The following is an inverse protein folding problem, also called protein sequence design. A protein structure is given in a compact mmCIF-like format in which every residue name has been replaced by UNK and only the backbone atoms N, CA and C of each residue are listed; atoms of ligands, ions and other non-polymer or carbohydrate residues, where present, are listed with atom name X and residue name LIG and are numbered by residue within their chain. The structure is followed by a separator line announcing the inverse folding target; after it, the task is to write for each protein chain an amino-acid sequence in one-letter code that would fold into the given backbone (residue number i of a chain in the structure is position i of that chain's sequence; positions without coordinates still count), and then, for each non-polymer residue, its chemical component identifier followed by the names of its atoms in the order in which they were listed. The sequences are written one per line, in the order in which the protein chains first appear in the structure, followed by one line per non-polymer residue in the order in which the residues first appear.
data_IF_215850169110
#
_entry.id   IF_215850169110
#
_cell.length_a   1.000
_cell.length_b   1.000
_cell.length_c   1.000
_cell.angle_alpha   90.00
_cell.angle_beta   90.00
_cell.angle_gamma   90.00
#
_symmetry.space_group_name_H-M   'P 1'
#
loop_
_entity.id
_entity.type
_entity.pdbx_description
1 polymer ?
#
# COMPACT_ATOMS: atom_id res chain seq x y z
N UNK A 1 20.70 -33.66 27.00
CA UNK A 1 20.26 -32.16 27.49
C UNK A 1 19.73 -32.02 25.86
N UNK A 2 18.47 -31.19 26.06
CA UNK A 2 17.90 -30.71 25.15
C UNK A 2 16.37 -30.11 25.47
N UNK A 3 15.95 -30.09 26.55
CA UNK A 3 14.91 -29.16 27.29
C UNK A 3 14.80 -28.00 27.58
N UNK A 4 15.77 -27.36 27.30
CA UNK A 4 16.17 -26.35 28.02
C UNK A 4 16.54 -25.14 27.20
N UNK A 5 16.52 -24.80 25.94
CA UNK A 5 16.16 -24.05 25.21
C UNK A 5 14.87 -23.38 24.65
N UNK A 6 13.83 -23.24 25.38
CA UNK A 6 12.46 -23.11 25.20
C UNK A 6 11.66 -22.12 26.34
N UNK A 7 12.67 -21.86 27.15
CA UNK A 7 12.31 -20.89 28.39
C UNK A 7 12.22 -19.61 28.15
N UNK A 8 13.34 -18.97 27.35
CA UNK A 8 13.65 -17.67 27.05
C UNK A 8 13.13 -17.25 25.83
N UNK A 9 11.91 -17.60 25.29
CA UNK A 9 10.80 -16.76 24.53
C UNK A 9 9.65 -16.33 25.15
N UNK A 10 9.73 -15.25 25.99
CA UNK A 10 9.24 -14.52 26.33
C UNK A 10 8.43 -13.37 25.81
N UNK A 11 7.55 -14.14 25.01
CA UNK A 11 6.58 -13.86 24.12
C UNK A 11 5.50 -12.55 24.55
N UNK A 12 5.70 -11.51 24.88
CA UNK A 12 4.90 -10.94 25.65
C UNK A 12 3.26 -10.59 24.85
N UNK A 13 2.84 -11.72 25.95
CA UNK A 13 0.96 -11.30 25.29
C UNK A 13 0.58 -9.94 24.39
N UNK A 14 -0.10 -9.64 23.29
CA UNK A 14 -0.60 -9.01 22.24
C UNK A 14 -0.91 -7.61 23.78
N UNK A 15 -1.87 -8.35 25.05
CA UNK A 15 -2.30 -7.10 25.40
C UNK A 15 -1.20 -6.40 26.46
N UNK A 16 0.00 -6.81 26.17
CA UNK A 16 1.07 -6.07 27.35
C UNK A 16 1.83 -5.41 26.27
N UNK A 17 1.65 -5.15 24.79
CA UNK A 17 2.12 -3.89 24.07
C UNK A 17 1.61 -2.73 24.80
N UNK A 18 2.72 -1.72 25.25
CA UNK A 18 2.44 -0.80 25.63
C UNK A 18 1.42 0.23 24.96
N UNK A 19 0.41 1.25 26.05
CA UNK A 19 -0.30 2.27 25.22
C UNK A 19 0.39 2.73 24.13
N UNK A 20 1.85 3.45 24.44
CA UNK A 20 2.51 3.99 23.44
C UNK A 20 2.75 3.36 22.39
N UNK A 21 2.69 2.31 21.82
CA UNK A 21 2.33 1.01 21.07
C UNK A 21 1.33 1.60 20.00
N UNK A 22 -0.07 1.99 20.73
CA UNK A 22 -1.42 2.05 19.91
C UNK A 22 -0.77 2.94 19.05
N UNK A 23 -0.35 4.38 19.16
CA UNK A 23 -0.26 5.29 17.91
C UNK A 23 0.56 4.76 16.81
N UNK A 24 1.57 3.72 16.70
CA UNK A 24 1.81 2.97 16.00
C UNK A 24 1.21 1.90 15.03
N UNK A 25 0.53 1.06 16.06
CA UNK A 25 -0.27 0.34 15.39
C UNK A 25 -1.37 0.83 14.66
N UNK A 26 -1.81 1.75 15.19
CA UNK A 26 -2.89 2.74 14.35
C UNK A 26 -2.66 3.08 13.23
N UNK A 27 -1.37 3.63 13.38
CA UNK A 27 -0.97 4.27 12.14
C UNK A 27 -0.57 2.96 10.65
N UNK A 28 -0.15 1.78 11.32
CA UNK A 28 -0.30 0.79 10.46
C UNK A 28 -1.69 0.24 9.67
N UNK A 29 -2.59 0.69 10.38
CA UNK A 29 -4.18 0.08 10.37
C UNK A 29 -4.51 0.99 8.96
N UNK A 30 -4.10 2.30 9.72
CA UNK A 30 -4.49 3.08 8.68
C UNK A 30 -3.74 3.12 7.69
N UNK A 31 -2.93 2.83 7.40
CA UNK A 31 -2.04 2.64 5.55
C UNK A 31 -2.70 1.49 4.94
N UNK A 32 -2.86 0.43 6.08
CA UNK A 32 -3.49 -0.76 4.88
C UNK A 32 -4.62 -0.35 4.54
N UNK A 33 -5.60 -0.16 5.59
CA UNK A 33 -7.29 0.28 5.44
C UNK A 33 -7.04 1.50 3.89
N UNK A 34 -6.24 2.58 3.99
CA UNK A 34 -6.10 4.03 2.54
C UNK A 34 -5.22 3.46 1.43
N UNK A 35 -4.46 1.96 1.21
CA UNK A 35 -4.05 1.44 -0.10
C UNK A 35 -5.48 0.43 -0.21
N UNK A 36 -5.92 0.04 0.43
CA UNK A 36 -7.42 -1.05 0.05
C UNK A 36 -8.03 -0.18 -0.66
N UNK A 37 -8.19 0.93 0.30
CA UNK A 37 -9.78 2.10 -0.12
C UNK A 37 -8.98 2.68 -1.37
N UNK A 38 -7.77 2.96 -1.61
CA UNK A 38 -7.38 3.42 -3.32
C UNK A 38 -7.44 2.27 -4.17
N UNK A 39 -7.05 0.97 -4.09
CA UNK A 39 -7.45 0.09 -4.58
C UNK A 39 -9.01 -0.33 -5.33
N UNK A 40 -9.92 0.40 -4.29
CA UNK A 40 -11.13 0.07 -4.54
C UNK A 40 -11.80 1.13 -5.33
N UNK A 41 -11.46 2.59 -4.80
CA UNK A 41 -11.67 3.81 -5.37
C UNK A 41 -10.82 3.94 -6.93
N UNK A 42 -10.04 3.22 -7.54
CA UNK A 42 -9.33 3.02 -8.58
C UNK A 42 -10.41 2.02 -9.48
N UNK A 43 -10.73 0.96 -9.11
CA UNK A 43 -11.42 0.11 -9.66
C UNK A 43 -12.89 0.65 -10.36
N UNK A 44 -13.35 1.15 -9.43
CA UNK A 44 -14.89 1.48 -9.53
C UNK A 44 -14.80 2.94 -10.54
N UNK A 45 -13.35 4.20 -10.29
CA UNK A 45 -13.35 4.60 -11.70
C UNK A 45 -12.86 4.38 -12.84
N UNK A 46 -11.75 3.07 -12.85
CA UNK A 46 -11.53 1.84 -14.02
C UNK A 46 -12.90 1.71 -14.71
N UNK A 47 -14.09 0.94 -13.73
CA UNK A 47 -15.22 1.13 -13.97
C UNK A 47 -16.48 2.12 -14.97
N UNK A 48 -15.92 3.31 -14.35
CA UNK A 48 -17.10 4.16 -15.03
C UNK A 48 -16.19 4.47 -16.34
N UNK A 49 -15.20 4.78 -16.82
CA UNK A 49 -14.31 5.06 -17.59
C UNK A 49 -14.63 3.73 -18.48
N UNK A 50 -14.89 2.41 -18.30
CA UNK A 50 -14.99 1.35 -19.38
C UNK A 50 -16.92 1.75 -19.90
N UNK A 51 -17.50 1.70 -19.13
CA UNK A 51 -18.85 2.11 -18.95
C UNK A 51 -18.88 3.61 -19.92
N UNK A 52 -18.74 4.09 -19.46
CA UNK A 52 -18.47 5.43 -20.70
C UNK A 52 -17.89 4.87 -22.21
N UNK A 53 -17.23 4.42 -22.43
CA UNK A 53 -16.38 3.36 -23.79
C UNK A 53 -17.36 2.47 -24.39
N UNK A 54 -18.87 2.16 -23.65
CA UNK A 54 -19.90 0.83 -24.10
C UNK A 54 -19.21 -0.04 -23.67
N UNK A 55 -17.97 -0.32 -23.13
CA UNK A 55 -17.98 -1.96 -22.35
C UNK A 55 -18.75 -2.53 -21.43
N UNK A 56 -19.84 -2.87 -21.32
CA UNK A 56 -20.92 -3.17 -20.28
C UNK A 56 -20.17 -5.08 -19.32
N UNK A 57 -19.21 -5.30 -19.85
CA UNK A 57 -18.75 -6.74 -18.99
C UNK A 57 -18.85 -6.41 -17.77
N UNK A 58 -19.64 -7.09 -17.05
CA UNK A 58 -18.78 -7.72 -15.80
C UNK A 58 -17.64 -8.74 -15.57
N UNK A 59 -16.50 -7.84 -15.22
CA UNK A 59 -15.22 -8.76 -15.52
C UNK A 59 -15.76 -9.68 -13.77
N UNK A 60 -16.09 -10.22 -14.01
CA UNK A 60 -15.99 -11.09 -12.10
C UNK A 60 -14.98 -11.72 -11.90
N UNK A 61 -13.76 -11.08 -11.90
CA UNK A 61 -12.52 -11.78 -11.08
C UNK A 61 -12.90 -12.19 -9.76
N UNK A 62 -12.60 -14.12 -9.87
CA UNK A 62 -13.03 -14.46 -8.99
C UNK A 62 -12.03 -13.71 -7.81
N UNK A 63 -10.90 -13.00 -7.83
CA UNK A 63 -9.77 -12.68 -6.90
C UNK A 63 -9.64 -11.18 -7.67
N UNK A 64 -9.81 -10.07 -6.39
CA UNK A 64 -8.93 -8.74 -6.55
C UNK A 64 -8.50 -8.33 -7.33
N UNK A 65 -8.48 -7.42 -8.42
CA UNK A 65 -7.60 -7.16 -9.04
C UNK A 65 -6.37 -6.18 -7.85
N UNK A 66 -4.87 -6.48 -8.47
CA UNK A 66 -3.98 -5.68 -7.67
C UNK A 66 -3.37 -4.40 -8.35
N UNK A 67 -3.16 -3.50 -7.33
CA UNK A 67 -2.93 -2.26 -7.46
C UNK A 67 -2.28 -2.11 -9.17
N UNK A 68 -1.07 -2.43 -9.39
CA UNK A 68 -0.48 -3.09 -10.45
C UNK A 68 -1.41 -3.41 -11.57
N UNK A 69 -2.54 -3.92 -11.78
CA UNK A 69 -3.42 -4.68 -12.85
C UNK A 69 -3.70 -3.33 -12.76
N UNK A 70 -4.39 -2.61 -12.03
CA UNK A 70 -5.25 -2.09 -12.39
C UNK A 70 -4.67 -0.53 -13.04
N UNK A 71 -3.61 -0.38 -12.78
CA UNK A 71 -2.82 0.85 -12.92
C UNK A 71 -2.95 0.70 -14.84
N UNK A 72 -1.81 -0.01 -15.10
CA UNK A 72 -2.00 -1.11 -16.40
C UNK A 72 -3.23 -0.77 -16.74
N UNK A 73 -4.36 -0.90 -16.51
CA UNK A 73 -5.48 -0.67 -17.14
C UNK A 73 -5.92 0.69 -17.35
N UNK A 74 -5.68 1.27 -16.31
CA UNK A 74 -6.37 3.26 -16.17
C UNK A 74 -5.06 3.62 -17.27
N UNK A 75 -4.00 3.48 -17.72
CA UNK A 75 -2.92 3.66 -18.31
C UNK A 75 -3.78 3.23 -19.78
N UNK A 76 -4.51 2.41 -20.26
CA UNK A 76 -4.51 1.59 -21.16
C UNK A 76 -5.44 2.43 -21.81
N UNK A 77 -6.49 2.67 -20.87
CA UNK A 77 -8.20 3.48 -20.93
C UNK A 77 -7.51 4.97 -21.16
N UNK A 78 -6.92 5.14 -20.87
CA UNK A 78 -6.68 6.75 -21.20
C UNK A 78 -5.80 6.69 -22.45
N UNK A 79 -4.76 6.19 -22.79
CA UNK A 79 -4.16 6.26 -23.99
C UNK A 79 -5.14 5.70 -25.25
N UNK A 80 -5.78 4.90 -24.45
CA UNK A 80 -7.08 4.63 -26.00
C UNK A 80 -8.02 5.76 -26.31
N UNK A 81 -8.55 6.16 -24.90
CA UNK A 81 -9.05 8.15 -25.40
C UNK A 81 -8.96 8.95 -26.00
N UNK A 82 -7.62 9.32 -25.77
CA UNK A 82 -7.01 10.49 -26.45
C UNK A 82 -5.38 9.94 -26.45
N UNK A 83 -5.13 9.71 -27.68
CA UNK A 83 -3.49 9.20 -27.97
C UNK A 83 -2.87 10.61 -27.94
N UNK A 84 -3.35 11.86 -27.98
CA UNK A 84 -2.67 12.89 -27.76
C UNK A 84 -2.87 14.03 -26.50
N UNK A 85 -3.10 13.10 -25.63
CA UNK A 85 -3.13 13.47 -24.11
C UNK A 85 -1.40 13.08 -23.28
N UNK A 86 -0.87 13.56 -24.13
CA UNK A 86 0.85 13.15 -23.49
C UNK A 86 0.86 13.90 -21.82
N UNK A 87 0.40 14.70 -21.42
CA UNK A 87 0.22 15.29 -20.03
C UNK A 87 -0.27 14.10 -19.25
N UNK A 88 -1.71 13.53 -19.15
CA UNK A 88 -2.49 12.33 -18.63
C UNK A 88 -1.58 11.42 -18.47
N UNK A 89 -0.94 10.75 -19.28
CA UNK A 89 -0.04 9.72 -19.79
C UNK A 89 1.15 10.09 -18.91
N UNK A 90 1.92 11.24 -18.75
CA UNK A 90 3.11 11.63 -18.11
C UNK A 90 2.74 11.30 -16.35
N UNK A 91 1.56 12.27 -16.33
CA UNK A 91 1.01 12.00 -15.19
C UNK A 91 0.90 10.45 -14.14
N UNK A 92 0.25 9.82 -15.54
CA UNK A 92 0.19 8.48 -14.65
C UNK A 92 1.26 7.77 -14.22
N UNK A 93 2.39 7.81 -15.38
CA UNK A 93 3.96 7.46 -14.86
C UNK A 93 4.43 8.26 -13.84
N UNK A 94 4.26 9.06 -13.66
CA UNK A 94 4.60 9.66 -12.08
C UNK A 94 3.55 9.02 -10.81
N UNK A 95 2.37 8.90 -10.96
CA UNK A 95 1.69 8.54 -9.92
C UNK A 95 2.16 6.97 -9.59
N UNK A 96 2.62 6.13 -10.72
CA UNK A 96 3.07 4.55 -10.97
C UNK A 96 3.74 4.70 -10.42
N UNK A 97 5.54 5.48 -9.91
CA UNK A 97 6.23 5.43 -9.53
C UNK A 97 6.61 6.11 -8.03
N UNK A 98 5.54 6.69 -7.55
CA UNK A 98 5.14 7.34 -6.34
C UNK A 98 4.41 6.11 -5.47
N UNK A 99 3.70 4.98 -6.15
CA UNK A 99 3.01 3.64 -5.69
C UNK A 99 3.81 2.92 -5.75
N UNK A 100 4.97 2.77 -6.86
CA UNK A 100 5.75 1.42 -6.04
C UNK A 100 6.74 1.71 -4.93
N UNK A 101 7.17 2.88 -4.82
CA UNK A 101 7.60 3.30 -3.57
C UNK A 101 6.62 3.26 -1.90
N UNK A 102 5.47 3.53 -2.56
CA UNK A 102 4.75 3.64 -1.04
C UNK A 102 3.92 1.95 -1.17
N UNK A 103 4.14 1.29 -1.92
CA UNK A 103 3.86 -0.39 -1.93
C UNK A 103 4.93 -1.22 -1.20
N UNK A 104 6.02 -0.96 -1.56
CA UNK A 104 7.74 -1.15 -0.89
C UNK A 104 7.77 -1.10 0.62
N UNK A 105 7.17 -0.13 0.35
CA UNK A 105 7.22 0.49 2.03
C UNK A 105 6.04 -0.32 3.07
N UNK A 106 5.04 -0.37 2.35
CA UNK A 106 3.79 -0.97 2.98
C UNK A 106 4.24 -2.60 3.23
N UNK A 107 4.65 -2.62 1.79
CA UNK A 107 5.47 -4.49 2.29
C UNK A 107 6.61 -4.28 3.06
N UNK A 108 7.39 -3.73 3.38
CA UNK A 108 8.55 -3.82 4.37
C UNK A 108 7.80 -3.55 5.54
N UNK A 109 6.63 -2.74 5.91
CA UNK A 109 5.55 -2.60 7.45
C UNK A 109 4.80 -4.72 7.14
N UNK A 110 4.11 -4.91 6.37
CA UNK A 110 3.22 -5.97 6.59
C UNK A 110 4.45 -7.52 6.56
N UNK A 111 5.34 -7.43 5.72
CA UNK A 111 6.46 -8.91 5.08
C UNK A 111 7.26 -8.92 5.97
N UNK A 112 7.54 -7.81 6.45
CA UNK A 112 8.78 -7.64 6.85
C UNK A 112 9.17 -6.97 8.51
N UNK A 113 8.00 -7.05 8.97
CA UNK A 113 8.07 -6.61 10.14
C UNK A 113 8.58 -8.14 11.05
N UNK A 114 9.53 -7.40 12.12
CA UNK A 114 10.42 -8.32 13.03
C UNK A 114 10.14 -8.07 14.59
N UNK A 115 9.95 -6.99 14.95
CA UNK A 115 9.92 -6.64 16.45
C UNK A 115 9.50 -5.25 16.68
N UNK A 116 8.85 -5.02 17.71
CA UNK A 116 8.81 -3.18 17.80
C UNK A 116 10.47 -2.84 18.32
N UNK A 117 10.14 -1.75 18.14
CA UNK A 117 11.88 -1.05 18.68
C UNK A 117 10.81 0.50 19.46
N UNK A 118 11.59 1.57 20.22
CA UNK A 118 11.46 2.56 20.52
C UNK A 118 11.00 3.72 19.45
N UNK A 119 9.88 3.90 19.66
CA UNK A 119 9.20 5.04 18.86
C UNK A 119 8.64 4.39 17.09
N UNK A 120 8.92 3.04 17.40
CA UNK A 120 8.57 2.20 16.07
C UNK A 120 8.42 0.55 15.97
N UNK A 121 8.74 0.29 14.44
CA UNK A 121 9.45 -0.98 14.46
C UNK A 121 10.44 -1.37 13.98
N UNK A 122 11.03 -2.56 13.94
CA UNK A 122 12.14 -3.35 13.15
C UNK A 122 12.30 -4.10 12.26
N UNK A 123 12.35 -3.75 11.13
CA UNK A 123 11.34 -4.55 9.64
C UNK A 123 12.92 -4.93 8.94
N UNK A 124 12.51 -6.32 8.18
CA UNK A 124 13.42 -6.59 7.35
C UNK A 124 12.85 -6.53 5.35
N UNK A 125 14.02 -6.02 4.84
CA UNK A 125 13.61 -5.65 3.33
C UNK A 125 13.83 -7.00 2.45
N UNK A 126 13.36 -7.21 1.20
CA UNK A 126 13.48 -7.96 0.02
C UNK A 126 15.29 -8.69 -0.01
N UNK A 127 16.04 -7.46 0.63
CA UNK A 127 17.07 -7.71 0.72
C UNK A 127 18.31 -8.68 1.98
N UNK A 128 17.20 -8.36 2.94
CA UNK A 128 17.21 -9.19 4.33
C UNK A 128 18.31 -7.75 5.28
N UNK A 129 18.17 -6.64 4.20
CA UNK A 129 19.02 -5.45 5.48
C UNK A 129 18.17 -5.13 6.73
N UNK A 130 17.98 -4.68 7.86
CA UNK A 130 17.60 -4.45 8.80
C UNK A 130 17.36 -2.94 8.70
N UNK A 131 15.96 -2.29 8.88
CA UNK A 131 15.36 -1.33 8.84
C UNK A 131 14.66 -0.82 9.40
N UNK A 132 14.74 0.52 10.47
CA UNK A 132 13.69 0.82 11.35
C UNK A 132 13.08 1.65 10.92
N UNK A 133 11.35 1.38 11.21
CA UNK A 133 10.75 2.44 10.68
C UNK A 133 9.81 3.28 11.98
N UNK A 134 9.98 4.70 11.58
CA UNK A 134 9.82 5.42 12.79
C UNK A 134 8.28 5.48 12.90
N UNK A 135 7.37 6.12 13.80
CA UNK A 135 5.94 6.86 13.78
C UNK A 135 5.83 7.85 12.73
N UNK A 136 6.91 8.47 13.16
CA UNK A 136 7.09 9.99 12.11
C UNK A 136 6.81 9.36 10.52
N UNK A 137 7.58 8.33 10.39
CA UNK A 137 7.92 7.99 8.58
C UNK A 137 6.48 7.28 8.03
N UNK A 138 5.85 6.37 9.23
CA UNK A 138 4.61 6.19 9.04
C UNK A 138 4.19 7.09 8.71
N UNK A 139 3.75 8.23 9.44
CA UNK A 139 2.64 9.37 8.82
C UNK A 139 2.92 9.75 7.57
N UNK A 140 4.05 10.09 7.35
CA UNK A 140 4.51 10.91 6.26
C UNK A 140 4.21 10.32 4.84
N UNK A 141 4.43 8.49 5.02
CA UNK A 141 3.99 7.37 3.91
C UNK A 141 2.58 7.87 3.83
N UNK A 142 1.79 7.53 4.52
CA UNK A 142 0.17 7.96 4.97
C UNK A 142 0.04 9.05 3.92
N UNK A 143 0.58 10.32 4.58
CA UNK A 143 -0.02 11.52 3.68
C UNK A 143 0.07 11.51 2.37
N UNK A 144 1.39 10.83 1.58
CA UNK A 144 2.15 10.99 0.19
C UNK A 144 1.02 10.15 -0.04
N UNK A 145 0.19 8.82 0.30
CA UNK A 145 -0.73 7.93 -0.27
C UNK A 145 -1.85 8.47 -0.42
N UNK A 146 -2.39 9.89 0.45
CA UNK A 146 -3.90 10.33 0.06
C UNK A 146 -3.21 11.47 -1.00
N UNK A 147 -2.27 12.52 -1.01
CA UNK A 147 -1.73 12.76 -2.00
C UNK A 147 -1.97 12.19 -3.12
N UNK A 148 -1.14 11.17 -3.28
CA UNK A 148 -1.15 10.16 -4.55
C UNK A 148 -2.48 9.84 -4.98
N UNK A 149 -3.67 9.46 -4.01
CA UNK A 149 -5.04 9.15 -4.15
C UNK A 149 -5.69 10.27 -5.11
N UNK A 150 -5.87 11.07 -4.98
CA UNK A 150 -6.14 12.58 -4.59
C UNK A 150 -5.52 13.05 -6.51
N UNK A 151 -4.57 12.64 -6.47
CA UNK A 151 -4.13 13.05 -7.92
C UNK A 151 -4.20 12.04 -8.81
N UNK A 152 -4.41 10.69 -8.15
CA UNK A 152 -4.59 9.46 -9.24
C UNK A 152 -6.24 9.38 -9.52
N UNK A 153 -7.29 10.04 -8.44
CA UNK A 153 -7.88 10.19 -8.99
C UNK A 153 -8.85 11.58 -9.73
N UNK A 154 -8.22 12.39 -9.93
CA UNK A 154 -8.32 13.33 -10.81
C UNK A 154 -7.91 13.44 -12.23
N UNK A 155 -7.12 12.14 -12.53
CA UNK A 155 -6.31 11.51 -13.40
C UNK A 155 -7.71 11.62 -14.67
#
# INVERSE_FOLDING_TARGET
MGLQLVSDMTMKPVSDYAPQDAALLCAVGRLVCAWTMLEQSLEAKIGLLREAMGDIRTVGARTRPSMAKLMTELRTMVAMRDRRNASALTEISAIERDMQRIDRFRSLIINGFQQPAEGGFTCRDGRNTQIHVSLDQLEIEIGSLDQLAQRLLAV
#
